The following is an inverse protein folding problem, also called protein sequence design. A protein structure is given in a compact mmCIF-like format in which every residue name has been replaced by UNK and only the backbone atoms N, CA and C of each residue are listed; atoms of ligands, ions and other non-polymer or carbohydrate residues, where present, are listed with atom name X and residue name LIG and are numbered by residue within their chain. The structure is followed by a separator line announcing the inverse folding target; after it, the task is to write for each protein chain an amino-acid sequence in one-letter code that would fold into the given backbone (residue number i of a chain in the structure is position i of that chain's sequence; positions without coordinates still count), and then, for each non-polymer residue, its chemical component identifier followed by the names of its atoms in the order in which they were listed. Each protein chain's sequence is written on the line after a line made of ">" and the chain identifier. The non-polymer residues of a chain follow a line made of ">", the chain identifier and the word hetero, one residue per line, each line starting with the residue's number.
data_IF_113654457877
#
_entry.id   IF_113654457877
#
_cell.length_a   1.000
_cell.length_b   1.000
_cell.length_c   1.000
_cell.angle_alpha   90.00
_cell.angle_beta   90.00
_cell.angle_gamma   90.00
#
_symmetry.space_group_name_H-M   'P 1'
#
loop_
_entity.id
_entity.type
_entity.pdbx_description
1 polymer ?
#
# COMPACT_ATOMS: atom_id res chain seq x y z
N UNK A 1 6.23 3.13 16.38
CA UNK A 1 7.55 3.23 15.07
C UNK A 1 6.16 3.10 13.93
N UNK A 2 5.31 4.00 14.29
CA UNK A 2 4.57 3.88 12.51
C UNK A 2 4.42 4.70 11.37
N UNK A 3 5.40 5.82 12.13
CA UNK A 3 5.49 6.83 10.99
C UNK A 3 6.60 6.68 10.07
N UNK A 4 7.35 5.88 9.89
CA UNK A 4 8.14 5.34 8.86
C UNK A 4 7.58 4.45 7.69
N UNK A 5 6.23 4.03 7.90
CA UNK A 5 6.15 2.78 6.58
C UNK A 5 4.79 4.35 5.92
N UNK A 6 4.47 4.98 7.30
CA UNK A 6 3.38 6.19 6.38
C UNK A 6 4.31 6.59 5.13
N UNK A 7 5.42 7.06 5.40
CA UNK A 7 6.48 7.84 5.18
C UNK A 7 6.92 7.01 3.07
N UNK A 8 7.49 6.06 3.34
CA UNK A 8 7.03 4.79 2.48
C UNK A 8 6.25 4.58 1.50
N UNK A 9 5.34 4.31 1.69
CA UNK A 9 4.10 3.87 1.20
C UNK A 9 4.15 4.83 0.38
N UNK A 10 4.30 6.62 0.91
CA UNK A 10 3.68 7.74 0.12
C UNK A 10 4.89 7.53 -1.12
N UNK A 11 6.07 7.74 -0.81
CA UNK A 11 7.45 7.27 -1.39
C UNK A 11 7.00 6.52 -2.50
N UNK A 12 6.70 5.18 -2.16
CA UNK A 12 6.61 4.00 -3.18
C UNK A 12 5.60 4.54 -4.06
N UNK A 13 4.01 4.44 -3.58
CA UNK A 13 3.39 4.91 -4.50
C UNK A 13 3.11 6.58 -5.39
N UNK A 14 3.82 7.69 -4.87
CA UNK A 14 3.51 8.73 -5.23
C UNK A 14 4.47 8.86 -6.88
N UNK A 15 5.09 7.76 -7.39
CA UNK A 15 5.39 7.93 -8.94
C UNK A 15 4.38 7.30 -9.54
N UNK A 16 3.42 6.53 -9.15
CA UNK A 16 2.84 6.05 -10.00
C UNK A 16 1.60 6.75 -10.00
N UNK A 17 1.51 7.39 -9.37
CA UNK A 17 -0.09 8.29 -9.60
C UNK A 17 -0.34 9.46 -8.09
N UNK A 18 -1.23 10.28 -8.10
CA UNK A 18 -1.92 11.13 -7.24
C UNK A 18 -2.80 10.04 -6.12
N UNK A 19 -2.19 10.09 -5.01
CA UNK A 19 -3.01 9.35 -3.98
C UNK A 19 -3.89 10.57 -3.30
N UNK A 20 -5.13 9.79 -3.46
CA UNK A 20 -6.39 10.80 -2.30
C UNK A 20 -6.26 10.21 -1.45
N UNK A 21 -5.72 9.01 -0.63
CA UNK A 21 -5.64 9.02 0.36
C UNK A 21 -5.22 7.95 0.94
N UNK A 22 -4.37 7.11 2.37
CA UNK A 22 -3.90 6.40 2.83
C UNK A 22 -4.15 5.87 4.25
N UNK A 23 -4.19 4.73 4.60
CA UNK A 23 -4.43 4.40 5.96
C UNK A 23 -3.57 3.51 6.21
N UNK A 24 -2.36 3.40 6.99
CA UNK A 24 -2.13 2.04 7.33
C UNK A 24 -2.69 1.93 9.13
N UNK A 25 -2.65 -0.02 8.57
CA UNK A 25 -3.41 -0.52 9.75
C UNK A 25 -2.34 -1.63 10.04
N UNK A 26 -1.46 -1.45 11.24
CA UNK A 26 -0.95 -2.34 12.39
C UNK A 26 -1.83 -3.37 13.33
N UNK A 27 -1.70 -4.16 12.93
CA UNK A 27 -2.21 -5.02 14.04
C UNK A 27 -1.66 -5.13 15.21
N UNK A 28 -1.70 -4.70 16.40
CA UNK A 28 -1.32 -4.66 17.12
C UNK A 28 -0.96 -6.11 18.57
N UNK A 29 -1.86 -6.91 17.77
CA UNK A 29 -1.91 -8.52 18.27
C UNK A 29 -1.22 -9.32 18.10
N UNK A 30 -0.64 -8.98 15.99
CA UNK A 30 0.61 -9.35 15.83
C UNK A 30 1.35 -9.07 15.21
N UNK A 31 2.80 -8.78 15.85
CA UNK A 31 3.80 -8.13 15.92
C UNK A 31 4.44 -7.83 14.71
N UNK A 32 4.10 -8.22 13.80
CA UNK A 32 4.93 -8.55 12.49
C UNK A 32 3.68 -8.04 10.86
N UNK A 33 2.66 -7.95 11.21
CA UNK A 33 1.65 -8.12 9.70
C UNK A 33 1.45 -6.57 10.15
N UNK A 34 1.81 -5.67 8.63
CA UNK A 34 1.54 -4.47 8.59
C UNK A 34 0.90 -4.51 7.57
N UNK A 35 -0.07 -3.94 7.48
CA UNK A 35 -1.23 -3.79 6.11
C UNK A 35 -1.60 -2.01 5.98
N UNK A 36 -1.25 -1.91 4.56
CA UNK A 36 -1.76 -0.20 4.33
C UNK A 36 -2.66 -0.28 3.29
N UNK A 37 -3.53 0.41 2.93
CA UNK A 37 -4.67 0.95 2.21
C UNK A 37 -4.45 2.20 1.68
N UNK A 38 -4.31 2.23 0.22
CA UNK A 38 -3.92 2.93 -0.52
C UNK A 38 -5.19 3.52 -1.40
N UNK A 39 -5.27 5.13 -1.69
CA UNK A 39 -6.75 4.93 -2.64
C UNK A 39 -5.92 5.74 -3.19
N UNK A 40 -6.35 5.71 -4.68
CA UNK A 40 -5.82 6.56 -6.01
C UNK A 40 -6.90 7.34 -6.41
N UNK A 41 -6.92 8.36 -7.30
CA UNK A 41 -7.69 9.34 -7.96
C UNK A 41 -8.04 8.67 -8.91
N UNK A 42 -7.46 7.70 -9.37
CA UNK A 42 -7.82 6.55 -10.85
C UNK A 42 -7.78 5.45 -10.43
N UNK A 43 -8.53 5.02 -10.55
CA UNK A 43 -8.11 3.23 -10.85
C UNK A 43 -7.12 2.72 -12.26
N UNK A 44 -6.92 3.19 -12.35
CA UNK A 44 -5.58 2.70 -13.71
C UNK A 44 -3.97 3.12 -13.16
N UNK A 45 -4.12 4.21 -12.42
CA UNK A 45 -3.17 4.33 -11.50
C UNK A 45 -2.72 3.23 -10.06
N UNK A 46 -4.27 3.13 -9.52
CA UNK A 46 -4.25 2.45 -8.73
C UNK A 46 -3.46 0.27 -9.30
N UNK A 47 -4.30 0.16 -10.66
CA UNK A 47 -3.75 -1.45 -11.23
C UNK A 47 -2.00 -1.10 -10.90
N UNK A 48 -1.48 -0.38 -11.93
CA UNK A 48 -0.30 -0.10 -12.49
C UNK A 48 0.85 -0.10 -11.02
N UNK A 49 0.25 0.72 -9.86
CA UNK A 49 0.67 0.40 -8.37
C UNK A 49 0.87 -0.74 -7.75
N UNK A 50 -0.47 -1.62 -7.97
CA UNK A 50 -0.41 -2.91 -7.68
C UNK A 50 0.58 -4.02 -8.23
N UNK A 51 0.32 -3.78 -9.72
CA UNK A 51 1.03 -4.80 -10.59
C UNK A 51 2.62 -4.66 -10.03
N UNK A 52 3.05 -3.75 -9.62
CA UNK A 52 4.77 -3.36 -9.72
C UNK A 52 5.14 -3.39 -8.36
N UNK A 53 4.10 -3.24 -7.13
CA UNK A 53 4.81 -2.91 -5.80
C UNK A 53 4.54 -4.71 -5.55
N UNK A 54 3.73 -5.80 -6.08
CA UNK A 54 3.15 -6.90 -5.80
C UNK A 54 4.81 -7.44 -6.42
N UNK A 55 5.47 -8.20 -5.01
CA UNK A 55 6.68 -8.90 -5.29
C UNK A 55 7.71 -7.89 -5.12
N UNK A 56 8.10 -6.57 -4.41
CA UNK A 56 8.73 -5.71 -4.57
C UNK A 56 9.37 -6.32 -3.14
N UNK A 57 10.88 -6.14 -3.23
CA UNK A 57 11.29 -6.97 -1.86
C UNK A 57 12.35 -5.50 -1.48
N UNK A 58 11.28 -5.65 -0.05
CA UNK A 58 11.70 -4.97 1.31
C UNK A 58 12.60 -4.82 2.46
N UNK A 59 13.74 -4.46 1.85
CA UNK A 59 14.95 -5.17 2.52
C UNK A 59 15.30 -7.01 3.26
N UNK A 60 14.00 -6.90 4.00
CA UNK A 60 14.04 -8.46 4.33
C UNK A 60 12.55 -9.57 4.08
N UNK A 61 11.40 -8.61 3.69
CA UNK A 61 10.16 -8.69 3.50
C UNK A 61 9.78 -8.40 1.89
N UNK A 62 8.77 -8.92 0.96
CA UNK A 62 8.28 -9.13 0.30
C UNK A 62 6.64 -8.43 0.24
N UNK A 63 6.71 -7.25 -0.53
CA UNK A 63 5.10 -6.54 -0.41
C UNK A 63 4.21 -7.37 -1.67
N UNK A 64 3.06 -7.69 -0.60
CA UNK A 64 1.90 -7.96 -1.03
C UNK A 64 1.21 -6.62 -1.50
N UNK A 65 0.87 -6.68 -2.77
CA UNK A 65 0.16 -5.74 -3.05
C UNK A 65 -1.42 -5.91 -3.88
N UNK A 66 -2.35 -5.44 -3.58
CA UNK A 66 -3.88 -6.08 -4.01
C UNK A 66 -4.66 -5.05 -4.72
N UNK A 67 -5.62 -5.04 -5.50
CA UNK A 67 -6.45 -3.88 -5.94
C UNK A 67 -7.44 -4.64 -5.03
N UNK A 68 -7.74 -3.88 -4.05
CA UNK A 68 -8.93 -3.94 -3.19
C UNK A 68 -10.53 -2.86 -4.17
N UNK A 69 -10.74 -4.26 -5.11
CA UNK A 69 -12.38 -3.23 -5.60
C UNK A 69 -13.29 -3.61 -4.72
N UNK A 70 -13.64 -2.23 -4.03
CA UNK A 70 -14.91 -1.98 -2.95
C UNK A 70 -16.54 -2.47 -3.58
N UNK A 71 -16.38 -3.23 -4.72
CA UNK A 71 -17.68 -3.97 -4.82
C UNK A 71 -18.02 -4.90 -3.87
N UNK A 72 -18.47 -4.80 -2.93
CA UNK A 72 -19.05 -5.37 -2.08
C UNK A 72 -19.40 -5.48 -0.27
N UNK A 73 -20.06 -4.04 0.17
CA UNK A 73 -20.98 -4.59 1.51
C UNK A 73 -22.08 -3.32 1.24
#
# INVERSE_FOLDING_TARGET
>A
MALLIEEQIQQLCSPFGSLRGYSVEQDNKFRKSVKARVDFLNDKEANECAKNLHGFKLIDHFLMAKIVDEEAN
#
